data_IF_054285157832
#
_entry.id   IF_054285157832
#
_cell.length_a   1.000
_cell.length_b   1.000
_cell.length_c   1.000
_cell.angle_alpha   90.00
_cell.angle_beta   90.00
_cell.angle_gamma   90.00
#
_symmetry.space_group_name_H-M   'P 1'
#
loop_
_entity.id
_entity.type
_entity.pdbx_description
1 polymer ?
#
# COMPACT_ATOMS: atom_id res chain seq x y z
N UNK A 1 -2.03 -5.59 15.41
CA UNK A 1 -3.14 -4.91 14.39
C UNK A 1 -2.71 -4.68 13.21
N UNK A 2 -3.59 -5.06 12.28
CA UNK A 2 -2.87 -4.98 10.57
C UNK A 2 -2.94 -3.44 9.74
N UNK A 3 -2.01 -3.38 9.88
CA UNK A 3 -1.59 -2.00 9.11
C UNK A 3 -1.86 -2.02 7.95
N UNK A 4 -2.00 -3.13 7.01
CA UNK A 4 -1.99 -2.74 5.80
C UNK A 4 -3.82 -2.97 5.75
N UNK A 5 -4.78 -3.29 6.68
CA UNK A 5 -6.17 -2.63 6.79
C UNK A 5 -6.44 -1.25 6.78
N UNK A 6 -5.06 -0.18 7.50
CA UNK A 6 -5.16 1.10 7.81
C UNK A 6 -4.48 2.00 6.65
N UNK A 7 -3.99 1.42 5.85
CA UNK A 7 -2.87 2.39 4.53
C UNK A 7 -2.28 3.14 5.46
N UNK A 8 -1.34 2.55 6.40
CA UNK A 8 -0.28 3.50 7.07
C UNK A 8 0.51 2.67 6.96
N UNK A 9 1.46 3.28 6.22
CA UNK A 9 3.28 2.75 5.62
C UNK A 9 3.85 2.60 7.16
N UNK A 10 4.40 1.12 7.11
CA UNK A 10 5.47 0.90 8.33
C UNK A 10 6.68 2.00 8.87
N UNK A 11 6.96 2.44 9.30
CA UNK A 11 7.76 3.61 9.89
C UNK A 11 8.55 2.94 11.05
N UNK A 12 9.76 4.03 11.39
CA UNK A 12 11.04 3.24 12.84
C UNK A 12 10.26 3.11 13.81
N UNK A 13 8.86 3.77 13.91
CA UNK A 13 8.50 3.99 15.58
C UNK A 13 7.60 2.82 15.23
N UNK A 14 6.88 2.37 14.21
CA UNK A 14 5.67 1.52 14.72
C UNK A 14 5.54 0.12 14.29
N UNK A 15 7.31 -0.15 13.26
CA UNK A 15 7.83 -1.76 13.09
C UNK A 15 8.11 -2.35 14.78
N UNK A 16 8.25 -1.42 15.57
CA UNK A 16 9.30 -1.83 16.92
C UNK A 16 7.20 -2.81 17.54
N UNK A 17 6.71 -2.26 17.61
CA UNK A 17 4.71 -2.43 18.21
C UNK A 17 4.37 -3.51 16.91
N UNK A 18 4.69 -3.42 15.83
CA UNK A 18 4.01 -4.52 14.74
C UNK A 18 5.01 -5.67 14.89
N UNK A 19 6.38 -5.71 15.09
CA UNK A 19 6.78 -6.77 15.50
C UNK A 19 6.60 -7.66 17.27
N UNK A 20 6.40 -6.89 17.96
CA UNK A 20 5.32 -7.47 19.49
C UNK A 20 4.40 -7.83 18.97
N UNK A 21 3.66 -7.56 18.60
CA UNK A 21 2.37 -8.16 17.77
C UNK A 21 2.43 -9.56 17.38
N UNK A 22 3.31 -9.66 16.68
CA UNK A 22 3.56 -10.96 15.41
C UNK A 22 4.16 -11.77 16.83
N UNK A 23 5.43 -11.47 17.52
CA UNK A 23 6.49 -12.18 18.22
C UNK A 23 5.76 -12.45 19.74
N UNK A 24 5.36 -11.56 20.33
CA UNK A 24 4.87 -11.74 21.45
C UNK A 24 5.93 -10.57 22.27
N UNK A 25 7.55 -10.29 21.61
CA UNK A 25 8.07 -9.30 22.78
C UNK A 25 8.67 -8.22 22.17
N UNK A 26 8.91 -7.16 22.55
CA UNK A 26 9.20 -5.90 22.31
C UNK A 26 11.01 -6.36 21.47
N UNK A 27 11.21 -5.72 19.95
CA UNK A 27 12.50 -6.09 19.45
C UNK A 27 13.31 -4.77 20.56
N UNK A 28 14.83 -5.38 20.48
CA UNK A 28 15.87 -4.63 20.75
C UNK A 28 15.79 -3.34 19.62
N UNK A 29 16.67 -2.26 20.68
CA UNK A 29 17.03 -1.18 20.23
C UNK A 29 17.83 -1.05 18.64
N UNK A 30 18.61 -1.79 19.05
CA UNK A 30 19.36 -2.05 17.37
C UNK A 30 19.16 -3.03 16.30
N UNK A 31 17.60 -4.20 16.68
CA UNK A 31 17.49 -5.17 15.91
C UNK A 31 16.77 -4.70 14.47
N UNK A 32 16.22 -3.79 14.50
CA UNK A 32 15.75 -3.05 12.75
C UNK A 32 16.89 -2.84 11.99
N UNK A 33 17.86 -1.91 12.49
CA UNK A 33 19.40 -1.62 11.65
C UNK A 33 19.42 -3.13 11.39
N UNK A 34 19.85 -4.18 12.60
CA UNK A 34 20.54 -5.03 11.95
C UNK A 34 19.82 -5.81 10.94
N UNK A 35 18.44 -5.85 11.32
CA UNK A 35 17.71 -6.59 10.11
C UNK A 35 17.53 -6.17 8.49
N UNK A 36 17.88 -4.67 8.68
CA UNK A 36 18.11 -4.30 7.11
C UNK A 36 18.98 -4.50 7.16
N UNK A 37 20.25 -4.42 7.57
CA UNK A 37 21.92 -5.06 6.48
C UNK A 37 21.89 -6.07 6.43
N UNK A 38 21.44 -6.99 6.80
CA UNK A 38 21.22 -8.24 7.28
C UNK A 38 20.35 -8.72 5.37
N UNK A 39 19.39 -8.02 5.31
CA UNK A 39 18.29 -8.11 4.26
C UNK A 39 18.64 -6.88 3.09
N UNK A 40 19.91 -6.11 3.09
CA UNK A 40 19.90 -5.28 1.67
C UNK A 40 19.91 -5.39 0.73
N UNK A 41 20.33 -6.61 0.32
CA UNK A 41 19.84 -7.37 -1.02
C UNK A 41 18.18 -7.63 -1.71
N UNK A 42 17.53 -7.39 -0.61
CA UNK A 42 15.81 -7.12 -0.59
C UNK A 42 14.97 -6.69 -0.40
N UNK A 43 15.73 -5.77 0.49
CA UNK A 43 15.09 -4.94 1.21
C UNK A 43 15.63 -3.50 1.25
N UNK A 44 15.05 -1.89 1.11
CA UNK A 44 15.06 -1.20 0.91
C UNK A 44 14.38 -0.17 1.99
N UNK A 45 15.40 0.29 2.50
CA UNK A 45 14.14 1.76 3.65
C UNK A 45 14.33 3.37 3.04
N UNK A 46 13.04 3.28 2.42
CA UNK A 46 12.91 4.66 1.29
C UNK A 46 11.89 5.50 2.57
N UNK A 47 12.29 6.70 2.05
CA UNK A 47 11.19 7.67 2.71
C UNK A 47 9.84 7.73 1.54
N UNK A 48 8.58 7.16 1.73
CA UNK A 48 7.74 7.30 0.78
C UNK A 48 7.99 8.83 0.09
N UNK A 49 8.23 8.89 -1.25
CA UNK A 49 7.07 10.24 -1.72
C UNK A 49 6.26 10.66 -1.37
N UNK A 50 6.13 12.35 -1.31
CA UNK A 50 5.11 12.98 -0.56
C UNK A 50 3.51 12.29 -1.48
N UNK A 51 3.28 11.47 -1.34
CA UNK A 51 1.56 11.14 -2.02
C UNK A 51 0.44 12.09 -1.01
N UNK A 52 -0.29 12.76 -1.61
CA UNK A 52 -1.10 13.47 -1.01
C UNK A 52 -1.87 12.37 -0.16
N UNK A 53 -1.89 12.38 1.17
CA UNK A 53 -2.64 11.83 2.33
C UNK A 53 -3.93 11.21 2.08
N UNK A 54 -4.45 12.10 0.98
CA UNK A 54 -5.89 11.29 0.62
C UNK A 54 -5.40 10.31 -0.23
N UNK A 55 -4.91 10.69 -0.69
CA UNK A 55 -4.49 9.14 -2.00
C UNK A 55 -3.88 8.10 -1.22
N UNK A 56 -3.21 8.54 -0.24
CA UNK A 56 -2.16 7.43 0.15
C UNK A 56 -3.78 6.43 1.33
N UNK A 57 -4.54 7.54 1.94
CA UNK A 57 -5.59 6.35 2.60
C UNK A 57 -6.63 5.77 1.75
N UNK A 58 -6.53 6.20 0.75
CA UNK A 58 -7.85 5.85 -0.50
C UNK A 58 -7.06 4.30 -1.06
N UNK A 59 -6.09 4.02 -0.98
CA UNK A 59 -5.46 2.66 -1.17
C UNK A 59 -5.15 1.72 0.39
N UNK A 60 -6.18 1.53 0.94
CA UNK A 60 -6.62 0.77 1.61
C UNK A 60 -7.58 -0.37 1.00
N UNK A 61 -6.95 -1.78 1.54
CA UNK A 61 -7.42 -2.94 0.64
C UNK A 61 -8.87 -3.44 0.32
N UNK A 62 -10.08 -3.32 1.39
CA UNK A 62 -11.12 -3.24 1.00
C UNK A 62 -11.82 -1.76 0.09
N UNK A 63 -11.25 -0.68 0.25
CA UNK A 63 -11.63 0.27 -1.15
C UNK A 63 -10.95 -0.04 -2.53
N UNK A 64 -9.58 -0.84 -2.76
CA UNK A 64 -9.22 -1.30 -3.88
C UNK A 64 -9.96 -2.14 -3.92
N UNK A 65 -9.96 -3.57 -3.29
CA UNK A 65 -11.34 -4.33 -3.76
C UNK A 65 -12.34 -4.03 -4.35
N UNK A 66 -13.41 -3.36 -3.28
CA UNK A 66 -14.40 -2.64 -3.40
C UNK A 66 -14.16 -2.49 -4.99
N UNK A 67 -13.46 -1.41 -5.33
CA UNK A 67 -13.34 -0.97 -6.70
C UNK A 67 -13.07 -1.50 -8.26
N UNK A 68 -12.19 -2.90 -7.73
CA UNK A 68 -11.96 -4.12 -8.46
C UNK A 68 -13.32 -4.82 -8.51
N UNK A 69 -13.93 -4.99 -7.48
CA UNK A 69 -15.63 -5.56 -7.94
C UNK A 69 -16.52 -4.88 -8.16
N UNK A 70 -16.72 -3.82 -8.41
CA UNK A 70 -17.45 -3.03 -9.16
C UNK A 70 -16.74 -2.68 -10.77
N UNK A 71 -15.49 -2.64 -10.98
CA UNK A 71 -15.39 -2.68 -12.24
C UNK A 71 -15.86 -3.72 -12.95
N UNK A 72 -15.11 -5.04 -12.47
CA UNK A 72 -15.86 -6.31 -12.92
C UNK A 72 -17.14 -6.39 -12.87
N UNK A 73 -18.35 -6.11 -12.10
CA UNK A 73 -19.62 -6.51 -12.21
C UNK A 73 -20.00 -5.48 -13.92
N UNK A 74 -19.33 -3.92 -13.71
CA UNK A 74 -19.41 -3.31 -15.28
C UNK A 74 -18.77 -4.16 -16.36
N UNK A 75 -18.15 -4.40 -16.36
CA UNK A 75 -17.42 -4.74 -17.73
C UNK A 75 -18.38 -6.16 -17.89
N UNK A 76 -19.22 -7.13 -16.98
CA UNK A 76 -19.60 -8.31 -17.35
C UNK A 76 -20.95 -8.00 -18.06
N UNK A 77 -21.95 -6.94 -17.02
CA UNK A 77 -23.13 -6.45 -17.62
C UNK A 77 -22.86 -5.64 -18.80
N UNK A 78 -22.14 -5.29 -19.18
CA UNK A 78 -21.69 -4.53 -20.51
C UNK A 78 -21.14 -5.51 -21.66
N UNK A 79 -20.98 -6.54 -21.59
CA UNK A 79 -20.13 -7.16 -22.34
C UNK A 79 -18.27 -6.34 -22.87
N UNK A 80 -18.21 -5.67 -22.33
CA UNK A 80 -16.96 -5.07 -22.50
C UNK A 80 -15.11 -5.72 -22.42
N UNK A 81 -15.09 -6.00 -23.01
CA UNK A 81 -13.55 -6.42 -23.33
C UNK A 81 -12.60 -5.72 -23.19
N UNK A 82 -11.45 -6.35 -22.20
CA UNK A 82 -10.32 -5.76 -21.20
C UNK A 82 -9.53 -5.14 -22.58
N UNK A 83 -9.52 -5.12 -24.01
CA UNK A 83 -8.83 -4.04 -25.20
C UNK A 83 -9.53 -2.89 -25.51
N UNK A 84 -11.15 -2.74 -24.53
CA UNK A 84 -11.62 -1.46 -24.81
C UNK A 84 -12.06 -0.78 -23.36
N UNK A 85 -10.92 -1.01 -22.58
CA UNK A 85 -10.59 -0.48 -21.05
C UNK A 85 -9.48 0.27 -21.14
N UNK A 86 -9.76 1.79 -21.54
CA UNK A 86 -8.56 2.86 -21.71
C UNK A 86 -8.89 3.68 -20.29
N UNK A 87 -7.72 3.86 -19.85
CA UNK A 87 -6.97 4.43 -18.61
C UNK A 87 -7.64 5.80 -18.80
N UNK A 88 -8.39 6.47 -18.06
CA UNK A 88 -8.94 7.71 -18.07
C UNK A 88 -7.81 9.00 -16.86
N UNK A 89 -6.51 8.83 -17.46
CA UNK A 89 -5.73 9.94 -16.39
C UNK A 89 -6.15 11.05 -17.10
N UNK A 90 -6.43 11.93 -16.66
CA UNK A 90 -6.85 13.78 -16.84
C UNK A 90 -5.02 14.20 -17.24
N UNK A 91 -4.51 14.04 -18.40
CA UNK A 91 -3.78 15.12 -19.02
C UNK A 91 -4.60 16.27 -18.93
N UNK A 92 -4.14 17.14 -18.06
CA UNK A 92 -4.79 18.83 -18.55
C UNK A 92 -4.30 18.86 -19.62
N UNK A 93 -5.12 19.32 -20.84
CA UNK A 93 -4.71 20.02 -21.84
C UNK A 93 -4.96 21.60 -21.41
N UNK A 94 -3.96 22.56 -21.43
CA UNK A 94 -4.04 24.06 -20.87
C UNK A 94 -4.41 24.09 -22.75
N UNK A 95 -5.45 24.58 -22.76
CA UNK A 95 -6.10 25.08 -24.10
C UNK A 95 -5.22 26.51 -24.00
#
# INVERSE_FOLDING_TARGET
MHLGLLAQPLDRRTIGPFVEDICGTFPGKGWLGRFLERHKEKLSYCQSSALDPKRARSFNYSSVQDYFDKLKGILEEYNIPWENVYNMDEKGCQL
#
